data_IF_981236485019
#
_entry.id   IF_981236485019
#
_cell.length_a   1.000
_cell.length_b   1.000
_cell.length_c   1.000
_cell.angle_alpha   90.00
_cell.angle_beta   90.00
_cell.angle_gamma   90.00
#
_symmetry.space_group_name_H-M   'P 1'
#
loop_
_entity.id
_entity.type
_entity.pdbx_description
1 polymer ?
#
# COMPACT_ATOMS: atom_id res chain seq x y z
N UNK A 1 5.11 12.27 1.28
CA UNK A 1 5.68 12.09 -0.15
C UNK A 1 6.90 11.14 0.23
N UNK A 2 7.99 10.97 0.88
CA UNK A 2 8.87 9.93 1.58
C UNK A 2 9.19 8.69 1.54
N UNK A 3 8.00 8.18 1.64
CA UNK A 3 7.36 7.01 2.31
C UNK A 3 7.03 6.02 1.12
N UNK A 4 6.34 6.90 0.24
CA UNK A 4 5.85 6.57 -1.14
C UNK A 4 6.70 6.27 -2.09
N UNK A 5 8.06 7.48 -2.26
CA UNK A 5 9.30 7.47 -3.15
C UNK A 5 10.11 6.30 -2.49
N UNK A 6 10.30 6.00 -1.07
CA UNK A 6 11.20 4.65 -0.60
C UNK A 6 10.86 3.95 -0.84
N UNK A 7 9.41 3.48 -0.55
CA UNK A 7 9.22 2.04 -1.42
C UNK A 7 9.21 1.75 -2.75
N UNK A 8 8.84 2.73 -3.70
CA UNK A 8 8.97 3.10 -5.05
C UNK A 8 9.84 3.02 -5.36
N UNK A 9 11.43 3.19 -5.72
CA UNK A 9 13.28 2.97 -5.35
C UNK A 9 13.48 1.64 -5.02
N UNK A 10 13.18 0.89 -3.74
CA UNK A 10 13.19 0.02 -3.31
C UNK A 10 12.75 -1.31 -3.78
N UNK A 11 11.65 -1.28 -4.73
CA UNK A 11 11.06 -2.11 -5.67
C UNK A 11 11.21 -2.49 -6.95
N UNK A 12 12.26 -3.41 -6.85
CA UNK A 12 13.61 -3.49 -7.81
C UNK A 12 12.99 -4.47 -9.23
N UNK A 13 11.13 -5.05 -9.04
CA UNK A 13 10.86 -5.90 -9.94
C UNK A 13 10.05 -5.02 -10.84
N UNK A 14 9.80 -5.92 -12.18
CA UNK A 14 8.85 -5.41 -13.23
C UNK A 14 7.55 -5.07 -12.57
N UNK A 15 7.09 -4.46 -13.18
CA UNK A 15 5.85 -3.86 -12.81
C UNK A 15 4.15 -4.88 -13.05
N UNK A 16 4.02 -5.60 -12.00
CA UNK A 16 2.89 -6.75 -11.85
C UNK A 16 1.79 -5.80 -11.42
N UNK A 17 2.38 -4.95 -10.49
CA UNK A 17 1.39 -3.97 -9.83
C UNK A 17 1.47 -2.70 -10.55
N UNK A 18 0.44 -1.34 -10.91
CA UNK A 18 0.72 -0.16 -10.41
C UNK A 18 1.31 0.55 -9.35
N UNK A 19 2.48 1.07 -9.48
CA UNK A 19 3.91 1.30 -8.31
C UNK A 19 3.22 2.49 -7.56
N UNK A 20 2.58 3.58 -8.58
CA UNK A 20 1.87 4.99 -7.61
C UNK A 20 1.10 4.62 -6.80
N UNK A 21 0.18 3.63 -7.23
CA UNK A 21 -1.28 3.46 -7.06
C UNK A 21 -1.00 2.73 -5.52
N UNK A 22 0.09 1.52 -5.54
CA UNK A 22 0.06 0.99 -4.17
C UNK A 22 1.13 1.30 -3.29
N UNK A 23 2.28 2.24 -3.57
CA UNK A 23 3.49 3.22 -3.03
C UNK A 23 2.57 4.19 -2.25
N UNK A 24 1.73 4.68 -2.91
CA UNK A 24 0.91 6.08 -2.72
C UNK A 24 -0.30 5.33 -1.24
N UNK A 25 -0.95 4.44 -1.64
CA UNK A 25 -1.77 4.05 -0.91
C UNK A 25 -0.87 4.12 0.92
N UNK A 26 0.63 3.48 0.71
CA UNK A 26 1.56 3.54 1.86
C UNK A 26 1.89 4.92 2.48
N UNK A 27 2.29 5.58 1.53
CA UNK A 27 2.43 7.28 1.86
C UNK A 27 0.83 8.13 2.25
N UNK A 28 0.12 7.70 1.49
CA UNK A 28 -1.09 8.22 2.48
C UNK A 28 -1.34 7.79 3.87
N UNK A 29 -1.49 6.38 4.30
CA UNK A 29 -1.24 6.21 5.40
C UNK A 29 -0.50 6.56 6.54
N UNK A 30 0.97 7.08 5.79
CA UNK A 30 1.51 7.49 7.23
C UNK A 30 1.51 8.94 6.95
N UNK A 31 0.72 9.62 5.97
CA UNK A 31 0.54 10.94 6.42
C UNK A 31 -1.02 10.94 7.21
N UNK A 32 -1.36 10.05 7.52
CA UNK A 32 -3.01 10.13 8.35
C UNK A 32 -2.49 9.57 9.19
N UNK A 33 -1.69 8.54 9.62
CA UNK A 33 -1.37 8.23 10.85
C UNK A 33 -0.38 9.38 11.37
N UNK A 34 0.31 9.87 10.99
CA UNK A 34 0.50 11.30 11.69
C UNK A 34 0.12 12.27 12.25
N UNK A 35 -1.02 12.88 11.13
CA UNK A 35 -2.12 13.73 10.99
C UNK A 35 -2.71 13.72 12.61
N UNK A 36 -3.01 11.88 12.82
CA UNK A 36 -3.55 11.58 13.91
C UNK A 36 -2.93 11.45 15.46
N UNK A 37 -1.55 11.43 15.79
CA UNK A 37 -1.38 11.20 16.17
C UNK A 37 -0.76 9.69 16.93
N UNK A 38 -0.96 8.69 16.02
CA UNK A 38 -0.63 7.39 16.13
C UNK A 38 0.42 6.81 16.44
N UNK A 39 0.64 6.15 17.83
CA UNK A 39 1.72 5.49 18.55
C UNK A 39 2.07 4.48 17.55
N UNK A 40 3.27 3.77 17.73
CA UNK A 40 4.00 2.98 16.89
C UNK A 40 3.13 1.20 16.77
N UNK A 41 2.60 1.09 17.62
CA UNK A 41 1.48 0.06 17.21
C UNK A 41 0.68 0.45 16.31
N UNK A 42 -0.65 1.27 16.58
CA UNK A 42 -1.28 1.88 15.61
C UNK A 42 -1.07 1.86 14.26
N UNK A 43 0.04 2.69 14.12
CA UNK A 43 0.75 3.21 13.00
C UNK A 43 1.18 1.58 12.26
N UNK A 44 1.95 0.89 13.16
CA UNK A 44 1.96 -0.79 12.43
C UNK A 44 0.82 -1.09 11.80
N UNK A 45 -0.19 -1.41 12.41
CA UNK A 45 -1.42 -1.45 12.20
C UNK A 45 -2.27 -1.10 11.59
N UNK A 46 -1.96 0.31 10.95
CA UNK A 46 -2.71 0.71 9.99
C UNK A 46 -1.98 0.51 8.64
N UNK A 47 -0.68 0.00 8.66
CA UNK A 47 0.03 -0.32 7.44
C UNK A 47 -0.43 -1.72 6.90
N UNK A 48 -0.58 -2.59 8.06
CA UNK A 48 -1.01 -3.84 8.25
C UNK A 48 -2.37 -3.63 7.28
N UNK A 49 -2.88 -2.81 7.64
CA UNK A 49 -4.67 -3.04 7.30
C UNK A 49 -4.79 -2.43 5.74
N UNK A 50 -3.43 -1.62 5.58
CA UNK A 50 -3.68 -0.85 4.27
C UNK A 50 -3.37 -2.17 3.75
N UNK A 51 -2.24 -2.81 3.80
CA UNK A 51 -1.53 -3.77 2.84
C UNK A 51 -2.42 -4.40 2.52
N UNK A 52 -3.56 -5.17 3.04
CA UNK A 52 -4.40 -5.91 3.35
C UNK A 52 -5.58 -5.80 2.14
N UNK A 53 -5.66 -4.48 1.86
CA UNK A 53 -6.86 -3.88 1.17
C UNK A 53 -5.87 -3.02 -0.37
N UNK A 54 -4.82 -3.57 -0.77
CA UNK A 54 -3.83 -2.67 -2.12
C UNK A 54 -4.62 -3.87 -3.00
N UNK A 55 -4.80 -2.93 -4.09
CA UNK A 55 -5.40 -3.16 -5.21
C UNK A 55 -4.28 -2.43 -6.48
N UNK A 56 -4.65 -2.89 -7.75
CA UNK A 56 -4.17 -1.83 -8.92
C UNK A 56 -3.12 -3.15 -9.63
N UNK A 57 -3.42 -4.13 -10.20
CA UNK A 57 -2.86 -5.08 -11.49
C UNK A 57 -2.70 -4.08 -12.70
N UNK A 58 -1.24 -4.19 -12.87
CA UNK A 58 -1.23 -3.42 -14.36
C UNK A 58 -2.04 -3.89 -15.36
N UNK A 59 -3.43 -4.74 -15.40
CA UNK A 59 -4.41 -4.86 -16.42
C UNK A 59 -4.94 -3.71 -17.02
N UNK A 60 -5.18 -2.47 -16.19
CA UNK A 60 -5.66 -1.54 -16.75
C UNK A 60 -4.28 -0.45 -17.70
N UNK A 61 -3.39 -0.92 -17.86
CA UNK A 61 -2.08 -0.13 -18.33
C UNK A 61 -2.46 -0.94 -19.74
N UNK A 62 -2.59 -2.59 -19.77
CA UNK A 62 -2.65 -2.99 -21.08
C UNK A 62 -4.09 -2.38 -21.88
N UNK A 63 -4.61 -2.51 -21.30
CA UNK A 63 -6.07 -2.20 -21.55
C UNK A 63 -6.37 -0.63 -22.43
N UNK A 64 -5.59 0.39 -21.53
CA UNK A 64 -5.77 1.95 -21.72
C UNK A 64 -6.58 2.32 -20.94
N UNK A 65 -7.33 1.81 -19.52
CA UNK A 65 -8.40 1.76 -19.28
C UNK A 65 -8.35 3.01 -17.73
N UNK A 66 -9.47 4.08 -17.80
CA UNK A 66 -9.60 4.72 -16.91
C UNK A 66 -9.31 4.29 -15.47
N UNK A 67 -9.74 2.77 -15.19
CA UNK A 67 -9.75 2.36 -14.36
C UNK A 67 -7.84 2.18 -13.53
N UNK A 68 -7.03 2.82 -14.29
CA UNK A 68 -5.73 3.41 -13.65
C UNK A 68 -5.95 4.87 -12.88
N UNK A 69 -6.75 5.55 -13.17
CA UNK A 69 -6.84 6.98 -12.18
C UNK A 69 -7.60 6.29 -11.23
N UNK A 70 -8.88 5.46 -11.32
CA UNK A 70 -9.61 4.94 -10.28
C UNK A 70 -8.57 3.98 -8.84
N UNK A 71 -7.90 3.48 -9.49
CA UNK A 71 -6.88 2.80 -8.33
C UNK A 71 -6.23 3.24 -7.83
N UNK A 72 -5.81 4.44 -7.89
CA UNK A 72 -5.38 5.49 -6.80
C UNK A 72 -6.43 5.83 -6.02
N UNK A 73 -7.36 6.21 -6.74
CA UNK A 73 -8.87 7.15 -5.47
C UNK A 73 -9.19 5.34 -4.66
N UNK A 74 -9.31 4.48 -5.22
CA UNK A 74 -9.45 3.26 -4.24
C UNK A 74 -8.32 2.89 -3.04
N UNK A 75 -6.99 2.86 -3.59
CA UNK A 75 -5.89 2.88 -2.20
C UNK A 75 -5.90 4.23 -1.42
N UNK A 76 -6.62 5.23 -1.68
CA UNK A 76 -6.09 6.52 -1.35
C UNK A 76 -7.57 6.18 -0.47
N UNK A 77 -8.41 5.75 -0.36
CA UNK A 77 -9.99 5.29 0.34
C UNK A 77 -9.28 4.31 1.22
N UNK A 78 -8.80 3.38 0.85
CA UNK A 78 -8.73 2.18 1.79
C UNK A 78 -7.51 2.51 2.65
N UNK A 79 -6.59 3.63 2.87
CA UNK A 79 -5.88 3.91 3.88
C UNK A 79 -6.52 4.58 4.74
N UNK A 80 -7.05 5.68 4.31
CA UNK A 80 -8.31 6.44 5.09
C UNK A 80 -8.92 5.30 6.08
N UNK A 81 -9.76 4.14 5.92
CA UNK A 81 -10.13 3.31 6.05
C UNK A 81 -9.26 2.10 6.97
N UNK A 82 -8.41 1.64 6.24
CA UNK A 82 -6.79 1.33 7.18
C UNK A 82 -6.65 2.22 8.67
N UNK A 83 -6.16 3.51 8.84
CA UNK A 83 -6.61 4.24 9.81
C UNK A 83 -7.68 4.16 10.77
N UNK A 84 -8.60 4.49 10.35
CA UNK A 84 -10.09 4.36 11.20
C UNK A 84 -10.26 2.67 11.88
N UNK A 85 -9.92 1.64 11.34
CA UNK A 85 -9.67 0.62 11.93
C UNK A 85 -8.64 0.54 13.06
N UNK A 86 -7.05 1.11 12.84
CA UNK A 86 -6.45 0.92 13.52
C UNK A 86 -6.59 1.66 14.74
N UNK A 87 -7.64 2.85 14.77
CA UNK A 87 -7.59 3.69 15.78
C UNK A 87 -9.04 2.94 16.72
N UNK A 88 -9.33 2.12 16.28
CA UNK A 88 -10.49 1.50 16.70
C UNK A 88 -9.85 -0.01 17.72
N UNK A 89 -8.17 0.15 18.00
CA UNK A 89 -7.37 -1.06 18.79
C UNK A 89 -7.56 -2.39 17.38
N UNK A 90 -7.89 -2.11 16.17
CA UNK A 90 -8.20 -3.68 15.52
C UNK A 90 -6.39 -3.65 15.23
N UNK A 91 -5.98 -5.16 15.14
CA UNK A 91 -4.36 -5.45 15.02
C UNK A 91 -4.37 -5.66 13.43
N UNK A 92 -3.46 -5.21 12.78
CA UNK A 92 -2.73 -5.25 11.44
C UNK A 92 -1.77 -6.78 11.15
N UNK A 93 -1.68 -6.58 10.38
CA UNK A 93 -0.24 -8.04 9.78
C UNK A 93 1.12 -6.65 9.78
N UNK A 94 2.28 -7.19 10.65
CA UNK A 94 3.50 -6.71 10.76
C UNK A 94 4.44 -6.46 9.84
N UNK A 95 4.45 -8.06 9.20
CA UNK A 95 5.83 -8.26 8.18
C UNK A 95 5.41 -7.63 6.88
N UNK A 96 4.58 -6.90 6.48
CA UNK A 96 3.60 -6.25 5.15
C UNK A 96 4.98 -5.77 3.85
N UNK A 97 6.53 -5.68 4.51
CA UNK A 97 6.97 -5.17 3.39
C UNK A 97 8.03 -6.16 3.31
N UNK A 98 8.68 -6.92 3.86
CA UNK A 98 9.48 -8.23 4.10
C UNK A 98 9.14 -9.39 3.65
N UNK A 99 7.73 -10.13 4.08
CA UNK A 99 7.17 -11.20 4.58
C UNK A 99 7.36 -11.94 3.46
N UNK A 100 6.80 -13.22 3.54
CA UNK A 100 6.60 -13.99 2.44
C UNK A 100 5.64 -13.54 1.13
N UNK A 101 4.70 -12.81 1.75
CA UNK A 101 3.80 -12.38 1.04
C UNK A 101 3.56 -10.72 1.35
N UNK A 102 4.79 -10.35 2.03
CA UNK A 102 4.91 -9.14 2.15
C UNK A 102 4.79 -8.21 0.33
N UNK A 103 4.41 -6.90 0.42
CA UNK A 103 4.62 -5.89 -0.63
C UNK A 103 5.40 -5.97 -1.80
N UNK A 104 7.35 -6.66 -1.35
CA UNK A 104 8.43 -6.79 -2.15
C UNK A 104 8.18 -8.02 -2.36
N UNK A 105 7.69 -9.28 -1.84
CA UNK A 105 7.73 -10.57 -3.11
C UNK A 105 5.91 -10.02 -3.71
N UNK A 106 5.23 -10.32 -3.49
CA UNK A 106 4.43 -10.01 -4.11
C UNK A 106 4.49 -8.81 -5.43
N UNK A 107 5.52 -7.94 -5.39
CA UNK A 107 5.48 -7.33 -6.70
C UNK A 107 6.86 -8.19 -7.27
N UNK A 108 7.31 -8.90 -6.85
CA UNK A 108 8.60 -9.42 -7.84
C UNK A 108 7.78 -10.39 -9.05
N UNK A 109 8.29 -10.35 -10.08
CA UNK A 109 8.01 -11.50 -11.20
C UNK A 109 9.33 -12.30 -11.25
N UNK A 110 9.17 -13.66 -10.45
CA UNK A 110 10.20 -14.75 -10.57
C UNK A 110 10.29 -14.96 -12.58
N UNK A 111 11.63 -14.43 -13.11
CA UNK A 111 11.42 -15.28 -14.03
C UNK A 111 11.63 -16.59 -14.08
N UNK A 112 10.94 -18.04 -14.62
CA UNK A 112 10.97 -19.30 -14.93
C UNK A 112 12.43 -19.42 -15.32
#
# INVERSE_FOLDING_TARGET
MDVACHLGVSSASPLKFFRPGTCGAFGATAAVSILRGFETEQLISSFGLAHAQLCGTMQAHTEGSPLLAMQMGFNARNAMTACDIALQGIPGTRHILEGPFGFYACSRVNTI
#
